data_IF_161406500690
#
_entry.id   IF_161406500690
#
_cell.length_a   1.000
_cell.length_b   1.000
_cell.length_c   1.000
_cell.angle_alpha   90.00
_cell.angle_beta   90.00
_cell.angle_gamma   90.00
#
_symmetry.space_group_name_H-M   'P 1'
#
loop_
_entity.id
_entity.type
_entity.pdbx_description
1 polymer ?
#
# COMPACT_ATOMS: atom_id res chain seq x y z
N UNK A 1 8.31 2.52 -19.28
CA UNK A 1 7.86 3.65 -18.59
C UNK A 1 6.45 3.17 -17.67
N UNK A 2 6.75 2.78 -16.32
CA UNK A 2 4.91 2.90 -15.61
C UNK A 2 4.85 4.08 -15.08
N UNK A 3 3.47 3.95 -15.33
CA UNK A 3 2.73 5.53 -14.04
C UNK A 3 3.25 5.85 -13.23
N UNK A 4 3.72 4.83 -12.31
CA UNK A 4 4.21 5.10 -10.74
C UNK A 4 5.79 5.30 -10.81
N UNK A 5 6.48 4.58 -11.64
CA UNK A 5 8.15 5.59 -11.53
C UNK A 5 7.75 7.00 -12.19
N UNK A 6 7.20 7.32 -13.24
CA UNK A 6 7.46 8.74 -13.64
C UNK A 6 6.68 9.87 -12.55
N UNK A 7 5.57 9.21 -11.69
CA UNK A 7 4.99 10.02 -10.86
C UNK A 7 6.10 10.41 -9.48
N UNK A 8 6.88 9.33 -9.23
CA UNK A 8 7.64 9.03 -8.88
C UNK A 8 9.10 10.34 -9.02
N UNK A 9 9.31 10.16 -10.07
CA UNK A 9 10.40 11.14 -10.95
C UNK A 9 10.24 12.57 -10.55
N UNK A 10 8.74 12.49 -11.28
CA UNK A 10 8.24 13.97 -10.56
C UNK A 10 8.59 14.89 -9.48
N UNK A 11 8.21 13.56 -8.21
CA UNK A 11 7.93 13.85 -6.65
C UNK A 11 9.38 14.03 -6.69
N UNK A 12 10.39 13.55 -7.02
CA UNK A 12 11.79 13.72 -6.22
C UNK A 12 12.43 15.32 -7.27
N UNK A 13 11.79 15.83 -7.95
CA UNK A 13 12.12 16.64 -9.09
C UNK A 13 11.74 18.16 -8.04
N UNK A 14 10.53 17.87 -7.73
CA UNK A 14 9.57 18.93 -6.67
C UNK A 14 8.88 19.30 -7.94
N UNK A 15 8.13 18.51 -8.76
CA UNK A 15 7.38 18.79 -10.06
C UNK A 15 6.32 18.22 -10.25
N UNK A 16 5.88 17.44 -8.93
CA UNK A 16 4.86 16.67 -8.75
C UNK A 16 3.24 17.26 -9.45
N UNK A 17 3.49 18.78 -8.77
CA UNK A 17 2.33 18.93 -9.92
C UNK A 17 1.79 18.72 -11.00
N UNK A 18 2.85 19.09 -12.02
CA UNK A 18 2.82 18.36 -13.44
C UNK A 18 2.35 17.07 -14.17
N UNK A 19 2.39 16.26 -13.19
CA UNK A 19 1.91 14.91 -12.97
C UNK A 19 0.25 15.30 -13.35
N UNK A 20 -0.88 16.62 -12.54
CA UNK A 20 -1.99 16.39 -12.75
C UNK A 20 -2.67 16.48 -14.27
N UNK A 21 -3.46 15.82 -14.43
CA UNK A 21 -4.28 15.60 -15.72
C UNK A 21 -4.02 16.76 -16.47
N UNK A 22 -4.19 17.15 -17.07
CA UNK A 22 -4.31 18.42 -18.34
C UNK A 22 -5.54 18.74 -18.53
N UNK A 23 -6.35 17.96 -18.48
CA UNK A 23 -8.22 18.05 -19.20
C UNK A 23 -8.58 18.89 -17.56
N UNK A 24 -8.18 18.68 -16.67
CA UNK A 24 -8.37 19.68 -15.41
C UNK A 24 -8.36 20.95 -15.77
N UNK A 25 -7.75 21.16 -16.37
CA UNK A 25 -7.24 23.49 -17.20
C UNK A 25 -6.89 24.07 -15.63
N UNK A 26 -6.46 23.53 -14.87
CA UNK A 26 -5.99 24.37 -13.41
C UNK A 26 -7.04 24.51 -12.31
N UNK A 27 -7.97 23.73 -12.92
CA UNK A 27 -9.82 23.69 -11.91
C UNK A 27 -9.39 22.39 -10.82
N UNK A 28 -8.01 22.77 -10.38
CA UNK A 28 -7.93 21.86 -8.70
C UNK A 28 -7.35 22.81 -8.10
N UNK A 29 -7.71 22.34 -6.24
CA UNK A 29 -6.45 23.30 -5.80
C UNK A 29 -5.26 22.28 -5.30
N UNK A 30 -4.17 23.14 -5.39
CA UNK A 30 -2.71 22.60 -5.62
C UNK A 30 -2.12 22.03 -4.47
N UNK A 31 -2.70 21.88 -2.97
CA UNK A 31 -2.35 21.07 -2.10
C UNK A 31 -2.96 20.07 -2.07
N UNK A 32 -4.57 19.88 -2.24
CA UNK A 32 -5.39 18.60 -2.62
C UNK A 32 -4.70 17.75 -3.65
N UNK A 33 -4.19 18.14 -4.85
CA UNK A 33 -3.72 17.60 -5.87
C UNK A 33 -2.27 16.81 -5.36
N UNK A 34 -1.44 17.50 -4.80
CA UNK A 34 -0.41 17.41 -4.29
C UNK A 34 -0.60 16.29 -3.08
N UNK A 35 -1.85 16.30 -2.25
CA UNK A 35 -2.09 15.60 -1.55
C UNK A 35 -2.22 14.01 -1.75
N UNK A 36 -3.12 14.01 -3.07
CA UNK A 36 -3.67 12.56 -3.89
C UNK A 36 -2.67 11.63 -3.99
N UNK A 37 -1.43 12.94 -4.97
CA UNK A 37 -0.53 12.16 -5.59
C UNK A 37 0.66 11.35 -4.21
N UNK A 38 0.15 12.39 -3.39
CA UNK A 38 1.36 11.29 -2.47
C UNK A 38 0.81 10.06 -2.12
N UNK A 39 -0.48 10.39 -1.47
CA UNK A 39 -1.33 9.24 -0.50
C UNK A 39 -1.73 7.93 -2.38
N UNK A 40 -2.11 8.56 -3.37
CA UNK A 40 -1.95 7.31 -4.41
C UNK A 40 -0.39 6.77 -4.62
N UNK A 41 0.81 7.35 -4.38
CA UNK A 41 1.86 6.62 -4.04
C UNK A 41 2.00 5.38 -3.03
N UNK A 42 1.69 6.09 -2.03
CA UNK A 42 1.21 4.71 -0.63
C UNK A 42 0.69 4.11 -0.52
N UNK A 43 -0.31 3.90 -1.51
CA UNK A 43 -1.54 3.07 -1.61
C UNK A 43 -0.36 1.93 -2.85
N UNK A 44 -0.15 2.95 -3.80
CA UNK A 44 0.87 1.94 -4.70
C UNK A 44 2.05 0.95 -3.89
N UNK A 45 2.33 1.41 -3.04
CA UNK A 45 3.62 0.79 -2.38
C UNK A 45 3.81 -0.81 -2.50
N UNK A 46 4.79 -1.48 -2.75
CA UNK A 46 5.38 -2.78 -2.92
C UNK A 46 4.61 -3.65 -1.79
N UNK A 47 5.11 -3.18 -0.70
CA UNK A 47 4.87 -4.04 0.34
C UNK A 47 2.92 -3.82 0.67
N UNK A 48 2.57 -5.13 0.97
CA UNK A 48 0.98 -4.45 1.45
C UNK A 48 0.80 -4.40 2.73
N UNK A 49 2.26 -4.75 3.84
CA UNK A 49 1.83 -3.88 5.39
C UNK A 49 2.40 -2.60 5.42
N UNK A 50 2.81 -1.78 4.07
CA UNK A 50 3.02 -0.43 4.30
C UNK A 50 2.10 0.39 3.35
N UNK A 51 1.15 -0.17 3.04
CA UNK A 51 -0.13 0.65 2.15
C UNK A 51 -1.17 1.21 3.66
N UNK A 52 -1.64 2.17 3.55
CA UNK A 52 -2.67 2.63 4.35
C UNK A 52 -4.05 2.00 4.04
N UNK A 53 -4.40 1.34 5.57
CA UNK A 53 -5.87 1.00 5.26
C UNK A 53 -7.23 1.84 4.53
N UNK A 54 -8.17 1.61 4.24
CA UNK A 54 -8.84 2.49 3.49
C UNK A 54 -9.95 3.21 4.58
N UNK A 55 -9.52 3.14 5.74
CA UNK A 55 -10.35 4.39 6.94
C UNK A 55 -9.22 5.33 7.15
N UNK A 56 -7.84 4.76 7.25
CA UNK A 56 -6.81 6.02 6.87
C UNK A 56 -6.58 6.84 5.80
N UNK A 57 -6.94 5.67 4.60
CA UNK A 57 -7.23 6.79 3.64
C UNK A 57 -8.09 8.05 3.63
N UNK A 58 -9.43 7.37 4.03
CA UNK A 58 -10.58 8.68 4.11
C UNK A 58 -10.14 9.75 5.29
N UNK A 59 -9.30 9.35 6.07
CA UNK A 59 -8.94 10.38 7.17
C UNK A 59 -7.79 11.15 6.58
N UNK A 60 -7.11 10.53 5.84
CA UNK A 60 -6.17 11.61 4.88
C UNK A 60 -6.77 12.54 4.17
N UNK A 61 -8.20 11.76 3.30
CA UNK A 61 -8.53 12.75 2.39
C UNK A 61 -9.77 13.81 2.90
N UNK A 62 -10.24 13.62 4.29
CA UNK A 62 -10.88 14.70 4.77
C UNK A 62 -10.37 15.25 5.97
N UNK A 63 -8.93 15.40 5.95
CA UNK A 63 -7.89 16.32 6.73
C UNK A 63 -8.06 16.06 8.45
N UNK A 64 -8.33 14.89 8.69
CA UNK A 64 -8.81 14.52 9.91
C UNK A 64 -7.30 13.91 10.54
N UNK A 65 -6.57 13.51 9.35
CA UNK A 65 -5.10 13.20 9.32
C UNK A 65 -4.10 13.55 8.47
N UNK A 66 -2.96 14.08 9.09
CA UNK A 66 -1.76 14.13 8.37
C UNK A 66 -1.06 13.39 7.63
N UNK A 67 -1.02 13.04 6.45
CA UNK A 67 -0.44 11.91 5.65
C UNK A 67 1.16 12.28 6.41
N UNK A 68 1.90 11.03 6.29
CA UNK A 68 2.79 10.70 7.06
C UNK A 68 3.98 11.67 6.31
N UNK A 69 5.39 12.31 6.89
CA UNK A 69 6.46 12.61 6.28
C UNK A 69 7.18 11.61 5.18
N UNK A 70 6.56 11.75 3.89
CA UNK A 70 6.91 10.84 2.63
C UNK A 70 8.48 11.64 2.12
N UNK A 71 9.68 10.33 2.77
CA UNK A 71 10.63 11.25 1.80
C UNK A 71 10.47 10.81 0.13
N UNK A 72 11.00 10.97 -1.18
CA UNK A 72 11.22 10.92 -2.00
C UNK A 72 12.28 9.62 -2.48
N UNK A 73 12.11 8.69 -1.11
CA UNK A 73 13.05 7.14 -1.03
C UNK A 73 13.19 6.35 -2.10
N UNK A 74 14.17 5.92 -2.85
CA UNK A 74 14.31 4.88 -3.67
C UNK A 74 13.78 3.78 -3.24
N UNK A 75 12.98 3.43 -2.32
CA UNK A 75 12.50 2.55 -1.30
C UNK A 75 11.18 1.92 -1.73
N UNK A 76 10.66 2.83 -2.27
CA UNK A 76 8.92 2.17 -3.26
C UNK A 76 9.31 0.84 -4.52
N UNK A 77 10.95 1.06 -4.63
CA UNK A 77 11.39 -0.15 -5.79
C UNK A 77 12.52 -1.05 -5.21
N UNK A 78 13.16 -0.84 -3.77
CA UNK A 78 14.33 -1.40 -3.65
C UNK A 78 14.08 -2.78 -2.35
N UNK A 79 13.29 -2.55 -2.07
CA UNK A 79 13.13 -3.22 -0.75
C UNK A 79 12.78 -5.10 -0.98
N UNK A 80 12.75 -5.45 -2.48
CA UNK A 80 12.71 -6.47 -3.11
C UNK A 80 13.79 -7.96 -2.56
N UNK A 81 14.64 -7.11 -2.30
CA UNK A 81 16.59 -7.78 -1.95
C UNK A 81 15.99 -8.48 -0.74
N UNK A 82 15.20 -8.67 0.13
CA UNK A 82 15.20 -9.17 1.45
C UNK A 82 14.40 -10.48 2.00
N UNK A 83 13.36 -10.28 0.51
CA UNK A 83 12.23 -11.42 0.78
C UNK A 83 12.73 -12.83 0.00
N UNK A 84 14.08 -12.95 -0.61
CA UNK A 84 14.60 -14.20 -1.00
C UNK A 84 14.99 -15.57 -0.01
N UNK A 85 14.87 -15.28 1.41
CA UNK A 85 15.18 -15.99 2.03
C UNK A 85 14.17 -16.86 2.76
N UNK A 86 13.08 -16.28 2.41
CA UNK A 86 11.75 -17.44 3.30
C UNK A 86 11.28 -18.29 2.21
N UNK A 87 11.81 -18.09 0.83
CA UNK A 87 11.01 -19.08 -0.10
C UNK A 87 12.03 -20.28 -0.64
N UNK A 88 13.00 -20.45 -0.20
CA UNK A 88 13.90 -22.03 -0.60
C UNK A 88 14.24 -22.69 0.45
N UNK A 89 13.31 -23.65 1.42
CA UNK A 89 13.37 -24.84 1.08
C UNK A 89 12.42 -26.00 1.23
N UNK A 90 11.50 -26.63 0.16
CA UNK A 90 10.79 -28.11 0.52
C UNK A 90 11.69 -29.18 0.86
N UNK A 91 11.19 -30.23 1.12
CA UNK A 91 10.15 -30.48 2.12
C UNK A 91 10.16 -31.72 2.57
N UNK A 92 10.36 -31.77 3.94
CA UNK A 92 9.96 -32.99 5.00
C UNK A 92 8.80 -32.65 6.57
N UNK A 93 8.35 -33.85 6.35
CA UNK A 93 7.52 -34.13 7.62
C UNK A 93 7.80 -33.92 8.86
N UNK A 94 7.18 -33.31 9.84
CA UNK A 94 6.77 -33.93 11.29
C UNK A 94 5.83 -32.74 12.03
N UNK A 95 4.86 -33.01 12.18
CA UNK A 95 4.25 -31.72 13.53
C UNK A 95 4.09 -32.94 14.38
N UNK A 96 4.35 -32.53 15.52
CA UNK A 96 3.64 -33.20 16.54
C UNK A 96 2.77 -31.94 17.30
N UNK A 97 1.11 -32.75 17.78
CA UNK A 97 -0.07 -31.76 17.95
C UNK A 97 0.39 -31.63 19.24
N UNK A 98 0.19 -30.35 19.98
CA UNK A 98 -0.79 -29.94 21.16
C UNK A 98 -0.83 -28.08 21.51
N UNK A 99 -2.16 -27.35 21.42
CA UNK A 99 -3.01 -28.00 22.29
C UNK A 99 -4.20 -26.41 21.76
N UNK A 100 -5.16 -26.00 21.42
CA UNK A 100 -6.69 -26.96 22.42
C UNK A 100 -7.73 -26.10 21.98
N UNK A 101 -8.72 -27.09 20.93
CA UNK A 101 -9.84 -26.78 21.19
C UNK A 101 -10.87 -25.66 20.94
N UNK A 102 -11.75 -25.43 20.30
CA UNK A 102 -13.05 -24.48 20.47
C UNK A 102 -14.31 -25.35 19.62
N UNK A 103 -15.30 -25.48 19.69
CA UNK A 103 -16.36 -27.02 19.96
C UNK A 103 -16.90 -26.56 18.33
N UNK A 104 -17.28 -27.40 18.17
CA UNK A 104 -18.45 -27.52 16.45
C UNK A 104 -19.66 -26.86 16.68
N UNK A 105 -20.46 -26.82 15.77
CA UNK A 105 -21.82 -26.25 15.86
C UNK A 105 -22.43 -27.01 14.32
N UNK A 106 -22.53 -27.74 13.68
CA UNK A 106 -22.91 -28.30 12.08
C UNK A 106 -24.16 -28.92 12.74
N UNK A 107 -25.49 -28.45 11.75
CA UNK A 107 -26.60 -28.61 11.46
C UNK A 107 -27.18 -29.73 10.75
N UNK A 108 -27.47 -31.12 10.93
CA UNK A 108 -28.06 -32.25 9.79
C UNK A 108 -28.99 -32.85 10.47
N UNK A 109 -30.43 -32.35 10.73
CA UNK A 109 -30.87 -32.57 9.22
C UNK A 109 -32.14 -34.05 9.36
N UNK A 110 -32.97 -34.04 10.14
CA UNK A 110 -34.06 -34.96 10.29
C UNK A 110 -35.03 -35.40 9.01
N UNK A 111 -34.83 -36.80 8.83
CA UNK A 111 -36.27 -37.80 8.58
C UNK A 111 -35.89 -39.03 8.21
#
# INVERSE_FOLDING_TARGET
ILLVDWVIHHWKNGTLIETVDKRLEGNHDTDEAILVLKLGLLCAHPFSNARPSMRQIVQYLDGDMALPELMPTDQISNQTEGLDQYIQTGPQSTIPVNASYGTMSSLSGGR
#
